data_IF_582471678373
#
_entry.id   IF_582471678373
#
_cell.length_a   1.000
_cell.length_b   1.000
_cell.length_c   1.000
_cell.angle_alpha   90.00
_cell.angle_beta   90.00
_cell.angle_gamma   90.00
#
_symmetry.space_group_name_H-M   'P 1'
#
loop_
_entity.id
_entity.type
_entity.pdbx_description
1 polymer ?
#
# COMPACT_ATOMS: atom_id res chain seq x y z
N UNK A 1 37.71 -18.61 39.11
CA UNK A 1 38.19 -18.26 37.61
C UNK A 1 37.81 -19.18 37.27
N UNK A 2 36.61 -19.57 35.97
CA UNK A 2 35.64 -19.26 35.50
C UNK A 2 34.62 -20.35 35.13
N UNK A 3 33.11 -20.21 35.96
CA UNK A 3 32.36 -20.15 35.17
C UNK A 3 31.98 -20.19 33.71
N UNK A 4 31.14 -20.86 33.04
CA UNK A 4 29.36 -21.23 32.56
C UNK A 4 29.36 -22.09 32.44
N UNK A 5 28.23 -22.96 32.98
CA UNK A 5 27.17 -23.37 32.81
C UNK A 5 26.58 -23.49 31.32
N UNK A 6 25.77 -24.54 30.93
CA UNK A 6 24.20 -24.85 30.31
C UNK A 6 25.03 -24.91 29.02
N UNK A 7 24.61 -26.37 28.71
CA UNK A 7 23.87 -27.22 27.59
C UNK A 7 21.91 -26.45 27.53
N UNK A 8 21.80 -25.58 26.57
CA UNK A 8 19.96 -26.22 26.37
C UNK A 8 19.92 -25.77 24.69
N UNK A 9 19.63 -26.46 23.67
CA UNK A 9 18.97 -26.37 22.95
C UNK A 9 19.72 -25.37 21.94
N UNK A 10 20.35 -26.15 20.85
CA UNK A 10 19.83 -26.53 19.38
C UNK A 10 18.46 -26.50 19.92
N UNK A 11 17.80 -25.41 18.59
CA UNK A 11 17.11 -25.59 17.66
C UNK A 11 16.68 -23.93 17.25
N UNK A 12 17.59 -23.33 16.77
CA UNK A 12 16.63 -22.10 15.35
C UNK A 12 17.52 -22.46 14.21
N UNK A 13 17.00 -23.25 13.27
CA UNK A 13 17.59 -22.66 11.40
C UNK A 13 18.69 -22.64 11.18
N UNK A 14 19.28 -23.48 10.56
CA UNK A 14 20.45 -23.37 9.86
C UNK A 14 20.48 -22.32 8.46
N UNK A 15 19.54 -21.59 8.00
CA UNK A 15 18.84 -20.99 6.92
C UNK A 15 19.78 -19.15 6.43
N UNK A 16 20.34 -18.81 7.54
CA UNK A 16 20.74 -17.66 7.82
C UNK A 16 22.40 -17.47 7.19
N UNK A 17 23.20 -18.58 7.27
CA UNK A 17 24.21 -18.92 7.07
C UNK A 17 24.54 -18.79 5.60
N UNK A 18 24.22 -19.27 4.86
CA UNK A 18 24.84 -19.52 2.88
C UNK A 18 24.26 -18.03 2.18
N UNK A 19 23.87 -16.98 2.76
CA UNK A 19 23.79 -15.62 1.76
C UNK A 19 24.59 -14.34 2.23
N UNK A 20 25.76 -14.65 2.40
CA UNK A 20 26.35 -13.94 2.24
C UNK A 20 27.48 -13.36 1.02
N UNK A 21 27.30 -14.57 0.04
CA UNK A 21 28.44 -14.63 -1.04
C UNK A 21 28.34 -14.28 -2.87
N UNK A 22 26.51 -14.34 -2.66
CA UNK A 22 26.12 -14.26 -3.98
C UNK A 22 25.36 -13.21 -4.02
N UNK A 23 25.42 -12.02 -4.52
CA UNK A 23 24.59 -11.38 -4.44
C UNK A 23 23.02 -11.34 -4.92
N UNK A 24 22.59 -10.88 -3.48
CA UNK A 24 20.93 -11.13 -3.69
C UNK A 24 19.95 -10.70 -5.00
N UNK A 25 19.92 -11.70 -5.87
CA UNK A 25 18.86 -11.36 -6.47
C UNK A 25 17.80 -10.67 -5.98
N UNK A 26 17.41 -9.59 -6.46
CA UNK A 26 16.47 -8.41 -5.77
C UNK A 26 15.02 -9.11 -5.99
N UNK A 27 14.72 -8.96 -4.45
CA UNK A 27 13.92 -9.34 -3.43
C UNK A 27 12.26 -9.16 -4.62
N UNK A 28 12.30 -8.41 -5.19
CA UNK A 28 11.40 -7.49 -6.28
C UNK A 28 10.63 -8.90 -6.99
N UNK A 29 11.39 -9.62 -7.90
CA UNK A 29 11.49 -10.59 -8.95
C UNK A 29 10.43 -11.54 -8.05
N UNK A 30 10.30 -12.31 -7.20
CA UNK A 30 9.46 -13.34 -6.26
C UNK A 30 8.13 -13.03 -6.11
N UNK A 31 7.62 -12.69 -6.23
CA UNK A 31 6.32 -12.25 -5.99
C UNK A 31 5.58 -11.00 -7.37
N UNK A 32 4.84 -10.60 -8.52
CA UNK A 32 4.50 -10.34 -9.29
C UNK A 32 3.32 -9.75 -8.79
N UNK A 33 2.81 -10.21 -8.06
CA UNK A 33 1.70 -9.66 -7.04
C UNK A 33 1.89 -8.66 -6.22
N UNK A 34 2.65 -8.74 -5.49
CA UNK A 34 2.96 -7.52 -4.94
C UNK A 34 3.57 -5.87 -6.10
N UNK A 35 4.26 -6.39 -7.03
CA UNK A 35 4.59 -5.07 -7.84
C UNK A 35 3.11 -4.23 -8.08
N UNK A 36 1.90 -5.29 -8.44
CA UNK A 36 0.49 -4.50 -8.84
C UNK A 36 0.31 -3.83 -7.43
N UNK A 37 0.28 -4.47 -6.18
CA UNK A 37 -0.81 -3.98 -5.26
C UNK A 37 0.21 -2.65 -5.09
N UNK A 38 1.58 -3.19 -4.90
CA UNK A 38 2.40 -1.57 -5.02
C UNK A 38 1.40 -0.26 -5.88
N UNK A 39 1.86 -0.37 -6.90
CA UNK A 39 1.19 0.06 -8.31
C UNK A 39 0.18 0.92 -7.79
N UNK A 40 -0.92 -0.03 -7.15
CA UNK A 40 -2.31 0.74 -7.14
C UNK A 40 -2.37 1.19 -5.82
N UNK A 41 -1.26 0.56 -4.50
CA UNK A 41 -1.26 1.58 -3.30
C UNK A 41 -1.16 3.19 -4.09
N UNK A 42 0.01 3.19 -4.64
CA UNK A 42 0.27 4.50 -5.06
C UNK A 42 -0.19 5.65 -6.01
N UNK A 43 -1.19 4.42 -6.59
CA UNK A 43 -2.48 4.97 -7.47
C UNK A 43 -3.55 5.95 -6.21
N UNK A 44 -4.00 5.13 -5.40
CA UNK A 44 -4.72 5.47 -4.36
C UNK A 44 -3.95 6.46 -3.62
N UNK A 45 -3.17 6.48 -3.16
CA UNK A 45 -2.65 7.52 -2.16
C UNK A 45 -2.96 8.64 -3.21
N UNK A 46 -1.88 8.61 -4.20
CA UNK A 46 -2.30 9.75 -5.16
C UNK A 46 -3.25 9.77 -5.92
N UNK A 47 -4.50 9.28 -5.96
CA UNK A 47 -5.40 9.76 -5.96
C UNK A 47 -6.37 10.65 -4.80
N UNK A 48 -6.04 10.32 -3.57
CA UNK A 48 -6.70 10.78 -2.53
C UNK A 48 -5.83 12.16 -2.00
N UNK A 49 -4.49 12.56 -2.68
CA UNK A 49 -4.15 13.72 -2.46
C UNK A 49 -4.19 14.39 -3.16
N UNK A 50 -4.76 14.17 -4.60
CA UNK A 50 -5.08 14.97 -5.81
C UNK A 50 -6.64 15.14 -5.53
N UNK A 51 -7.78 14.92 -4.66
CA UNK A 51 -8.78 15.10 -3.91
C UNK A 51 -8.88 15.70 -2.69
N UNK A 52 -7.99 16.13 -2.45
CA UNK A 52 -7.87 16.92 -0.94
C UNK A 52 -7.70 16.04 0.17
N UNK A 53 -7.64 14.59 -0.01
CA UNK A 53 -8.19 13.48 1.31
C UNK A 53 -6.27 13.34 1.32
N UNK A 54 -5.72 13.37 3.05
CA UNK A 54 -5.25 13.06 3.18
C UNK A 54 -5.81 11.60 4.15
N UNK A 55 -5.02 10.86 3.88
CA UNK A 55 -5.73 9.15 4.38
C UNK A 55 -4.71 8.85 5.23
N UNK A 56 -3.50 9.54 5.78
CA UNK A 56 -2.73 9.22 7.01
C UNK A 56 -3.43 10.09 8.32
N UNK A 57 -3.67 11.56 7.44
CA UNK A 57 -4.87 12.06 8.81
C UNK A 57 -5.75 11.44 8.60
N UNK A 58 -6.56 10.93 7.89
CA UNK A 58 -7.90 10.14 8.19
C UNK A 58 -7.93 8.95 8.81
N UNK A 59 -6.33 8.10 9.17
CA UNK A 59 -6.51 7.09 9.57
C UNK A 59 -6.13 7.15 11.54
N UNK A 60 -4.95 8.69 11.19
CA UNK A 60 -5.24 9.28 12.34
C UNK A 60 -6.49 9.51 13.40
N UNK A 61 -7.37 10.48 12.57
CA UNK A 61 -8.57 10.48 13.06
C UNK A 61 -9.35 9.68 13.31
N UNK A 62 -9.45 8.59 13.09
CA UNK A 62 -10.22 7.57 13.21
C UNK A 62 -11.55 7.29 12.40
N UNK A 63 -11.16 7.65 11.13
CA UNK A 63 -12.23 7.83 10.07
C UNK A 63 -12.17 6.95 9.29
N UNK A 64 -10.59 6.18 9.12
CA UNK A 64 -10.53 5.29 7.92
C UNK A 64 -9.43 4.37 8.94
N UNK A 65 -9.34 2.77 8.43
CA UNK A 65 -8.82 2.07 9.49
C UNK A 65 -7.59 1.49 8.03
N UNK A 66 -6.87 0.51 8.30
CA UNK A 66 -5.50 0.14 7.65
C UNK A 66 -6.15 -1.01 6.95
N UNK A 67 -7.92 -1.73 7.33
CA UNK A 67 -7.64 -2.76 6.42
C UNK A 67 -8.94 -2.41 5.51
N UNK A 68 -9.38 -1.02 5.57
CA UNK A 68 -10.17 -0.48 4.61
C UNK A 68 -9.58 0.25 3.35
N UNK A 69 -8.10 0.61 3.67
CA UNK A 69 -7.26 1.27 2.71
C UNK A 69 -6.60 -0.44 1.80
N UNK A 70 -5.99 -1.33 2.50
CA UNK A 70 -5.98 -2.49 1.46
C UNK A 70 -7.27 -2.97 0.81
N UNK A 71 -8.77 -2.77 1.26
CA UNK A 71 -9.76 -3.11 0.50
C UNK A 71 -9.63 -1.84 -0.74
N UNK A 72 -9.67 -0.71 -0.49
CA UNK A 72 -9.15 0.16 -1.77
C UNK A 72 -8.49 0.00 -2.88
N UNK A 73 -7.31 -0.80 -2.23
CA UNK A 73 -5.81 -0.95 -3.19
C UNK A 73 -6.69 -2.09 -3.76
N UNK A 74 -7.05 -3.28 -3.35
CA UNK A 74 -7.35 -4.72 -4.33
C UNK A 74 -8.49 -4.16 -4.95
N UNK A 75 -9.03 -3.16 -4.35
CA UNK A 75 -10.59 -2.81 -5.61
C UNK A 75 -10.11 -1.96 -6.81
N UNK A 76 -8.77 -1.55 -6.61
CA UNK A 76 -8.23 -0.18 -7.61
C UNK A 76 -7.81 -1.69 -8.59
N UNK A 77 -6.82 -2.42 -7.53
CA UNK A 77 -6.52 -3.51 -8.72
C UNK A 77 -7.21 -3.78 -9.83
N UNK A 78 -8.42 -4.01 -9.68
CA UNK A 78 -10.08 -4.61 -10.47
C UNK A 78 -10.60 -3.38 -11.81
N UNK A 79 -9.85 -2.09 -11.00
CA UNK A 79 -10.08 -1.48 -12.36
C UNK A 79 -9.68 -1.27 -13.77
N UNK A 80 -10.80 -1.38 -14.45
CA UNK A 80 -10.92 -2.06 -16.28
C UNK A 80 -10.04 -0.61 -16.91
N UNK A 81 -9.42 0.21 -16.66
CA UNK A 81 -8.59 1.15 -17.09
C UNK A 81 -7.41 2.00 -16.03
N UNK A 82 -6.56 1.16 -15.80
CA UNK A 82 -5.62 2.07 -15.05
C UNK A 82 -4.64 3.38 -15.48
N UNK A 83 -4.86 3.03 -17.18
CA UNK A 83 -4.13 4.32 -18.02
C UNK A 83 -5.17 5.21 -18.13
N UNK A 84 -6.16 5.47 -18.25
CA UNK A 84 -7.11 6.82 -18.19
C UNK A 84 -7.25 7.24 -16.81
N UNK A 85 -6.73 6.74 -15.46
CA UNK A 85 -6.49 6.69 -14.47
C UNK A 85 -5.41 7.74 -14.46
N UNK A 86 -4.12 7.28 -14.79
CA UNK A 86 -3.16 7.78 -14.67
C UNK A 86 -3.32 9.22 -15.35
N UNK A 87 -3.94 9.36 -16.72
CA UNK A 87 -3.77 10.51 -17.37
C UNK A 87 -4.43 11.86 -16.27
N UNK A 88 -5.77 10.81 -16.06
CA UNK A 88 -6.55 12.10 -15.22
C UNK A 88 -5.66 12.14 -14.34
N UNK A 89 -5.19 11.46 -13.66
CA UNK A 89 -3.84 12.42 -12.59
C UNK A 89 -2.85 12.76 -12.88
N UNK A 90 -2.26 12.52 -14.31
CA UNK A 90 -1.68 13.92 -14.72
C UNK A 90 -2.29 14.91 -15.09
N UNK A 91 -3.04 15.21 -15.54
CA UNK A 91 -3.93 16.39 -16.08
C UNK A 91 -4.84 17.37 -14.82
N UNK A 92 -4.87 16.88 -13.72
CA UNK A 92 -5.11 16.87 -12.51
C UNK A 92 -4.16 17.38 -11.17
N UNK A 93 -2.95 17.57 -11.77
CA UNK A 93 -1.84 17.37 -10.67
C UNK A 93 -2.15 19.05 -9.61
N UNK A 94 -2.36 19.78 -10.29
CA UNK A 94 -2.90 20.93 -9.35
C UNK A 94 -4.03 20.48 -8.59
N UNK A 95 -4.34 19.32 -8.10
CA UNK A 95 -6.04 19.07 -7.58
C UNK A 95 -7.27 18.99 -8.15
N UNK A 96 -8.08 18.28 -7.83
CA UNK A 96 -9.47 18.52 -8.56
C UNK A 96 -10.46 17.99 -7.12
N UNK A 97 -11.88 18.67 -7.15
CA UNK A 97 -12.79 18.64 -6.20
C UNK A 97 -12.96 17.16 -6.17
N UNK A 98 -13.49 16.57 -7.30
CA UNK A 98 -14.00 15.01 -7.34
C UNK A 98 -13.42 14.38 -7.70
N UNK A 99 -13.44 12.32 -7.36
CA UNK A 99 -12.71 12.11 -8.19
C UNK A 99 -13.39 11.35 -9.84
N UNK A 100 -12.59 11.10 -10.87
CA UNK A 100 -13.25 10.94 -11.77
C UNK A 100 -14.02 9.63 -11.92
N UNK A 101 -15.38 9.54 -12.65
CA UNK A 101 -16.69 8.87 -12.36
C UNK A 101 -15.92 7.73 -12.92
N UNK A 102 -14.48 6.98 -13.71
CA UNK A 102 -13.73 5.61 -13.79
C UNK A 102 -13.13 5.20 -12.47
N UNK A 103 -13.68 6.13 -11.37
CA UNK A 103 -12.47 5.18 -10.21
C UNK A 103 -13.53 4.55 -9.25
N UNK A 104 -12.76 3.32 -9.27
CA UNK A 104 -13.88 2.25 -8.34
C UNK A 104 -14.26 2.38 -6.84
N UNK A 105 -12.86 3.64 -6.54
CA UNK A 105 -13.27 3.90 -4.98
C UNK A 105 -13.58 5.30 -4.69
N UNK A 106 -14.63 5.57 -5.52
CA UNK A 106 -15.23 6.81 -5.70
C UNK A 106 -16.22 7.16 -4.65
N UNK A 107 -16.68 6.09 -4.23
CA UNK A 107 -17.57 6.24 -3.33
C UNK A 107 -16.96 6.66 -1.55
N UNK A 108 -15.90 6.09 -2.17
CA UNK A 108 -15.21 5.57 -0.53
C UNK A 108 -14.33 7.21 -0.15
N UNK A 109 -13.93 8.07 -1.35
CA UNK A 109 -13.45 9.25 -1.19
C UNK A 109 -14.04 10.39 -1.20
N UNK A 110 -15.60 10.20 -1.41
CA UNK A 110 -16.63 11.17 -1.28
C UNK A 110 -17.42 10.93 0.55
N UNK A 111 -17.36 9.91 0.93
CA UNK A 111 -17.78 9.63 2.09
C UNK A 111 -15.79 9.94 3.20
N UNK A 112 -15.20 9.69 2.71
CA UNK A 112 -13.97 10.68 3.94
C UNK A 112 -13.96 12.14 3.27
N UNK A 113 -14.56 12.67 2.23
CA UNK A 113 -14.71 13.99 2.02
C UNK A 113 -15.44 14.82 2.70
N UNK A 114 -16.69 14.05 2.74
CA UNK A 114 -18.20 14.44 3.81
C UNK A 114 -17.86 14.55 5.19
N UNK A 115 -16.36 13.75 5.69
CA UNK A 115 -16.28 13.68 6.71
C UNK A 115 -17.27 12.65 7.65
N UNK A 116 -17.22 11.42 6.72
CA UNK A 116 -17.98 10.19 7.40
C UNK A 116 -16.96 8.95 7.19
N UNK A 117 -17.15 8.53 8.52
CA UNK A 117 -16.29 7.25 8.51
C UNK A 117 -16.33 6.38 7.55
N UNK A 118 -15.26 5.91 6.60
CA UNK A 118 -15.33 5.18 5.72
C UNK A 118 -15.09 3.66 6.01
#
# INVERSE_FOLDING_TARGET
MTQVKDKRAALRYPLCQALTDQGCPNMEALMPENTTLKRHAALVDRMANTVGIDLEEKLMAGMLDVDTIGDAVLNCTGCSSPGDCERWLDAHSHGADAPPSICRNTELFERLQAGKHA
#
